data_IF_071911136446
#
_entry.id   IF_071911136446
#
_cell.length_a   1.000
_cell.length_b   1.000
_cell.length_c   1.000
_cell.angle_alpha   90.00
_cell.angle_beta   90.00
_cell.angle_gamma   90.00
#
_symmetry.space_group_name_H-M   'P 1'
#
loop_
_entity.id
_entity.type
_entity.pdbx_description
1 polymer ?
#
# COMPACT_ATOMS: atom_id res chain seq x y z
N UNK A 1 24.52 30.08 72.78
CA UNK A 1 24.97 30.45 71.55
C UNK A 1 24.77 29.30 70.68
N UNK A 2 23.45 28.81 70.26
CA UNK A 2 22.97 27.18 69.66
C UNK A 2 21.65 27.53 69.17
N UNK A 3 21.60 27.52 67.77
CA UNK A 3 20.42 27.44 67.24
C UNK A 3 20.16 28.37 66.00
N UNK A 4 21.46 28.58 65.33
CA UNK A 4 21.41 29.38 63.87
C UNK A 4 21.14 28.60 62.78
N UNK A 5 22.42 27.53 62.79
CA UNK A 5 22.69 26.55 61.40
C UNK A 5 22.06 25.33 61.44
N UNK A 6 21.08 24.40 62.32
CA UNK A 6 20.56 23.53 61.81
C UNK A 6 19.02 24.01 61.27
N UNK A 7 18.22 24.95 60.79
CA UNK A 7 17.52 25.67 60.23
C UNK A 7 18.00 25.58 58.37
N UNK A 8 18.47 26.21 58.49
CA UNK A 8 18.95 26.36 56.96
C UNK A 8 19.28 25.20 56.10
N UNK A 9 19.98 24.08 57.19
CA UNK A 9 19.96 22.72 55.95
C UNK A 9 19.26 21.86 55.36
N UNK A 10 17.80 21.97 56.41
CA UNK A 10 16.43 20.86 56.15
C UNK A 10 15.98 21.86 55.43
N UNK A 11 16.05 23.07 54.99
CA UNK A 11 14.91 24.13 53.94
C UNK A 11 15.64 23.48 52.77
N UNK A 12 17.25 23.39 52.53
CA UNK A 12 17.74 23.28 51.49
C UNK A 12 17.55 21.99 50.76
N UNK A 13 17.30 20.50 51.61
CA UNK A 13 16.91 19.28 51.21
C UNK A 13 15.42 19.04 50.42
N UNK A 14 14.78 19.88 51.16
CA UNK A 14 13.06 20.04 50.42
C UNK A 14 12.83 20.52 48.94
N UNK A 15 14.05 21.19 49.14
CA UNK A 15 14.35 22.15 47.44
C UNK A 15 14.32 21.40 46.40
N UNK A 16 15.47 20.57 46.60
CA UNK A 16 16.06 19.36 45.73
C UNK A 16 15.12 18.36 45.13
N UNK A 17 14.30 17.78 46.27
CA UNK A 17 13.37 17.00 45.78
C UNK A 17 12.05 17.43 45.17
N UNK A 18 11.80 18.15 45.09
CA UNK A 18 10.85 18.90 44.06
C UNK A 18 10.63 19.22 42.87
N UNK A 19 12.12 19.07 42.18
CA UNK A 19 12.61 19.30 40.96
C UNK A 19 12.18 18.33 40.30
N UNK A 20 12.84 16.62 40.80
CA UNK A 20 12.45 15.50 40.10
C UNK A 20 11.29 15.06 39.29
N UNK A 21 10.41 15.09 39.62
CA UNK A 21 8.62 14.81 39.54
C UNK A 21 8.34 15.29 37.74
N UNK A 22 9.70 16.12 37.10
CA UNK A 22 9.64 16.50 35.94
C UNK A 22 10.15 15.41 34.92
N UNK A 23 9.63 14.12 35.68
CA UNK A 23 9.90 12.92 34.10
C UNK A 23 9.01 12.74 33.47
N UNK A 24 9.46 14.12 32.39
CA UNK A 24 9.17 13.33 30.97
C UNK A 24 8.56 12.48 30.44
N UNK A 25 7.43 12.44 30.71
CA UNK A 25 6.51 11.08 29.74
C UNK A 25 7.14 11.01 28.55
N UNK A 26 8.76 10.81 28.29
CA UNK A 26 8.91 9.91 26.61
C UNK A 26 8.16 8.55 26.53
N UNK A 27 6.83 8.94 25.61
CA UNK A 27 6.34 8.21 24.91
C UNK A 27 8.26 7.41 24.25
N UNK A 28 8.24 6.33 24.98
CA UNK A 28 8.75 5.10 24.08
C UNK A 28 8.25 5.15 22.83
N UNK A 29 8.75 5.91 22.03
CA UNK A 29 8.79 5.61 20.44
C UNK A 29 9.62 3.70 20.56
N UNK A 30 9.05 3.32 20.43
CA UNK A 30 8.90 1.74 19.97
C UNK A 30 9.91 1.92 19.15
N UNK A 31 10.97 1.39 19.57
CA UNK A 31 12.28 1.77 17.94
C UNK A 31 11.28 0.81 17.15
N UNK A 32 11.45 2.18 15.93
CA UNK A 32 11.01 1.70 14.54
C UNK A 32 11.98 0.56 13.95
N UNK A 33 11.29 -0.15 13.86
CA UNK A 33 11.96 -1.65 13.21
C UNK A 33 12.50 -1.22 12.15
N UNK A 34 14.30 -1.89 11.65
CA UNK A 34 14.37 -0.80 10.05
C UNK A 34 14.01 -1.10 9.23
N UNK A 35 13.00 -2.25 8.91
CA UNK A 35 11.70 -2.65 7.86
C UNK A 35 10.82 -1.64 7.86
N UNK A 36 10.59 -1.51 8.95
CA UNK A 36 9.52 -0.11 8.74
C UNK A 36 9.61 1.21 8.30
N UNK A 37 10.80 1.22 9.14
CA UNK A 37 11.26 2.79 7.95
C UNK A 37 11.58 2.87 7.31
N UNK A 38 12.43 1.52 6.77
CA UNK A 38 12.49 1.48 5.03
C UNK A 38 11.31 1.18 4.17
N UNK A 39 10.20 0.64 4.76
CA UNK A 39 8.82 0.76 4.00
C UNK A 39 8.41 2.34 3.92
N UNK A 40 8.33 3.32 5.13
CA UNK A 40 7.92 4.43 4.96
C UNK A 40 8.96 5.27 3.93
N UNK A 41 10.03 4.98 4.51
CA UNK A 41 11.01 6.14 3.51
C UNK A 41 10.54 5.48 1.74
N UNK A 42 10.25 4.25 1.69
CA UNK A 42 10.17 3.99 -0.06
C UNK A 42 9.12 4.16 -0.27
N UNK A 43 7.62 4.26 0.23
CA UNK A 43 6.72 4.42 -0.24
C UNK A 43 6.34 6.00 -0.18
N UNK A 44 7.17 6.88 0.36
CA UNK A 44 7.02 8.06 0.55
C UNK A 44 6.98 9.06 -0.97
N UNK A 45 7.89 8.51 -2.19
CA UNK A 45 8.18 8.46 -3.19
C UNK A 45 6.89 8.40 -4.09
N UNK A 46 5.68 7.27 -3.87
CA UNK A 46 4.66 6.81 -4.38
C UNK A 46 3.93 7.54 -4.75
N UNK A 47 2.80 7.50 -6.01
CA UNK A 47 1.35 8.17 -6.04
C UNK A 47 0.61 8.32 -4.86
N UNK A 48 0.22 7.27 -4.35
CA UNK A 48 -0.54 6.98 -3.18
C UNK A 48 0.38 6.54 -1.60
N UNK A 49 0.92 7.21 -1.19
CA UNK A 49 1.91 7.01 0.32
C UNK A 49 1.20 6.39 1.20
N UNK A 50 0.34 6.60 1.78
CA UNK A 50 -0.25 6.33 2.77
C UNK A 50 -0.81 4.65 2.61
N UNK A 51 -1.25 4.77 1.42
CA UNK A 51 -2.14 3.46 1.08
C UNK A 51 -0.46 2.08 0.66
N UNK A 52 0.11 2.85 0.10
CA UNK A 52 1.25 1.48 -0.04
C UNK A 52 2.05 1.89 1.38
N UNK A 53 1.85 2.85 2.04
CA UNK A 53 2.79 1.81 3.84
C UNK A 53 1.69 1.00 4.62
N UNK A 54 0.56 1.72 4.51
CA UNK A 54 -0.71 0.85 4.96
C UNK A 54 -0.66 -0.40 4.82
N UNK A 55 -0.42 -0.85 3.23
CA UNK A 55 -1.24 -1.93 2.63
C UNK A 55 0.37 -2.74 3.05
N UNK A 56 1.53 -2.62 3.02
CA UNK A 56 2.67 -3.47 3.56
C UNK A 56 3.24 -3.34 4.54
N UNK A 57 2.89 -2.33 5.21
CA UNK A 57 3.59 -2.49 6.83
C UNK A 57 3.30 -3.75 7.97
N UNK A 58 2.14 -4.27 7.46
CA UNK A 58 1.91 -5.69 8.45
C UNK A 58 2.95 -7.25 7.56
N UNK A 59 4.11 -6.56 6.90
CA UNK A 59 4.68 -7.71 5.64
C UNK A 59 5.77 -7.17 6.37
N UNK A 60 6.93 -6.48 7.55
CA UNK A 60 8.02 -6.22 7.68
C UNK A 60 8.72 -7.40 8.04
N UNK A 61 7.97 -8.18 8.16
CA UNK A 61 9.40 -9.62 8.75
C UNK A 61 9.56 -10.26 7.18
N UNK A 62 9.07 -10.15 5.56
CA UNK A 62 8.97 -10.57 5.20
C UNK A 62 10.16 -9.45 4.24
N UNK A 63 9.35 -8.44 3.83
CA UNK A 63 10.49 -7.24 3.32
C UNK A 63 11.64 -6.67 4.03
N UNK A 64 11.97 -6.98 5.36
CA UNK A 64 12.79 -6.80 5.64
C UNK A 64 13.82 -5.45 5.55
N UNK A 65 15.28 -5.05 4.42
CA UNK A 65 15.20 -3.74 3.86
C UNK A 65 15.69 -4.32 2.49
N UNK A 66 15.13 -5.41 1.86
CA UNK A 66 15.18 -5.65 0.47
C UNK A 66 14.49 -4.81 -0.37
N UNK A 67 15.11 -4.33 -1.45
CA UNK A 67 13.98 -3.36 -2.79
C UNK A 67 13.04 -4.52 -3.68
N UNK A 68 14.09 -5.82 -3.96
CA UNK A 68 13.28 -6.58 -4.41
C UNK A 68 11.91 -7.64 -3.52
N UNK A 69 12.06 -7.92 -2.59
CA UNK A 69 11.11 -8.09 -1.27
C UNK A 69 10.22 -7.67 -1.05
N UNK A 70 10.26 -5.99 -1.33
CA UNK A 70 9.14 -4.89 -1.30
C UNK A 70 8.75 -4.93 -2.65
N UNK A 71 9.44 -4.43 -3.31
CA UNK A 71 8.67 -4.49 -4.96
C UNK A 71 7.82 -6.16 -4.94
N UNK A 72 8.26 -7.43 -4.95
CA UNK A 72 7.29 -8.67 -4.91
C UNK A 72 6.43 -8.53 -4.00
N UNK A 73 6.31 -8.10 -3.05
CA UNK A 73 5.62 -8.09 -1.75
C UNK A 73 4.33 -7.21 -2.61
N UNK A 74 5.00 -6.08 -2.42
CA UNK A 74 3.37 -5.09 -3.11
C UNK A 74 2.62 -5.63 -4.41
N UNK A 75 3.37 -6.04 -4.94
CA UNK A 75 2.89 -6.71 -6.13
C UNK A 75 1.56 -7.83 -6.22
N UNK A 76 2.58 -8.55 -4.77
CA UNK A 76 1.75 -10.05 -4.62
C UNK A 76 0.16 -9.41 -3.36
N UNK A 77 0.55 -8.26 -3.16
CA UNK A 77 -0.29 -7.42 -2.42
C UNK A 77 -1.98 -7.00 -3.38
N UNK A 78 -1.08 -6.38 -4.27
CA UNK A 78 -2.32 -6.04 -5.23
C UNK A 78 -2.48 -7.28 -6.28
N UNK A 79 -2.20 -8.38 -6.64
CA UNK A 79 -2.90 -9.32 -7.35
C UNK A 79 -4.04 -9.84 -6.68
N UNK A 80 -3.60 -9.63 -5.23
CA UNK A 80 -4.68 -10.46 -3.94
C UNK A 80 -6.10 -9.82 -4.29
N UNK A 81 -5.64 -8.14 -4.33
CA UNK A 81 -6.87 -7.24 -4.03
C UNK A 81 -7.64 -7.47 -5.37
N UNK A 82 -6.78 -7.60 -6.24
CA UNK A 82 -7.40 -7.62 -8.14
C UNK A 82 -8.32 -8.50 -7.50
N UNK A 83 -8.17 -10.30 -7.58
CA UNK A 83 -8.55 -11.58 -7.45
C UNK A 83 -9.87 -10.95 -6.65
N UNK A 84 -10.00 -11.06 -5.23
CA UNK A 84 -10.54 -10.48 -4.79
C UNK A 84 -11.94 -9.22 -5.31
N UNK A 85 -11.23 -8.62 -5.92
CA UNK A 85 -12.18 -7.57 -6.41
C UNK A 85 -13.00 -8.42 -7.86
N UNK A 86 -12.38 -9.03 -8.38
CA UNK A 86 -12.81 -9.27 -9.76
C UNK A 86 -13.95 -10.41 -9.53
N UNK A 87 -13.37 -11.23 -8.06
CA UNK A 87 -14.64 -12.03 -7.59
C UNK A 87 -15.66 -11.36 -7.59
N UNK A 88 -15.97 -10.16 -6.75
CA UNK A 88 -16.72 -9.17 -6.19
C UNK A 88 -17.57 -8.82 -7.39
N UNK A 89 -16.76 -8.30 -8.48
CA UNK A 89 -17.57 -7.79 -9.80
C UNK A 89 -18.46 -8.80 -11.05
N UNK A 90 -17.68 -10.39 -10.70
CA UNK A 90 -18.31 -11.34 -11.31
C UNK A 90 -19.82 -11.39 -10.03
N UNK A 91 -19.98 -11.49 -9.21
CA UNK A 91 -21.08 -11.56 -7.77
C UNK A 91 -22.10 -10.53 -8.25
N UNK A 92 -21.54 -9.32 -8.22
CA UNK A 92 -22.31 -8.06 -8.34
C UNK A 92 -22.59 -8.10 -9.79
N UNK A 93 -21.95 -8.29 -10.62
CA UNK A 93 -22.90 -8.77 -12.71
C UNK A 93 -23.92 -9.24 -12.54
N UNK A 94 -24.14 -10.65 -11.79
CA UNK A 94 -25.30 -11.27 -11.71
C UNK A 94 -26.49 -10.96 -10.70
N UNK A 95 -26.37 -9.69 -10.29
CA UNK A 95 -27.78 -9.06 -9.50
C UNK A 95 -28.51 -8.68 -10.54
N UNK A 96 -30.25 -8.78 -9.86
CA UNK A 96 -31.05 -8.36 -10.15
C UNK A 96 -31.30 -6.76 -10.20
N UNK A 97 -32.15 -6.29 -11.40
CA UNK A 97 -32.58 -4.36 -10.73
C UNK A 97 -31.77 -3.55 -11.40
N UNK A 98 -30.26 -4.25 -12.01
CA UNK A 98 -29.55 -2.88 -12.59
C UNK A 98 -30.60 -2.52 -14.35
N UNK A 99 -30.10 -1.11 -14.28
CA UNK A 99 -30.70 -0.86 -16.21
C UNK A 99 -29.43 -1.20 -16.72
N UNK A 100 -29.97 -1.94 -18.12
CA UNK A 100 -29.02 -2.51 -19.60
C UNK A 100 -27.84 -1.97 -19.37
N UNK A 101 -27.47 -0.21 -19.45
CA UNK A 101 -26.47 0.32 -19.41
C UNK A 101 -25.53 -0.48 -18.15
N UNK A 102 -26.15 -0.12 -17.05
CA UNK A 102 -24.89 -0.71 -15.93
C UNK A 102 -24.61 -2.00 -16.10
N UNK A 103 -25.41 -3.07 -16.91
CA UNK A 103 -25.28 -4.76 -16.99
C UNK A 103 -23.79 -4.63 -18.04
N UNK A 104 -24.33 -4.16 -18.68
CA UNK A 104 -23.08 -3.66 -20.10
C UNK A 104 -22.06 -3.31 -19.84
N UNK A 105 -21.96 -2.19 -18.66
CA UNK A 105 -20.34 -1.42 -18.34
C UNK A 105 -20.03 -2.76 -17.28
N UNK A 106 -20.90 -3.47 -16.42
CA UNK A 106 -20.11 -4.28 -15.69
C UNK A 106 -19.37 -5.59 -16.09
N UNK A 107 -20.39 -5.98 -16.94
CA UNK A 107 -19.41 -7.25 -18.11
C UNK A 107 -18.60 -6.62 -18.61
N UNK A 108 -18.31 -5.76 -19.30
CA UNK A 108 -16.73 -4.63 -19.74
C UNK A 108 -15.88 -4.83 -18.76
N UNK A 109 -16.35 -3.90 -17.30
CA UNK A 109 -15.31 -3.92 -16.11
C UNK A 109 -14.61 -5.52 -15.94
N UNK A 110 -15.87 -6.40 -15.96
CA UNK A 110 -15.27 -8.22 -15.53
C UNK A 110 -14.23 -8.36 -16.18
N UNK A 111 -14.68 -8.28 -17.71
CA UNK A 111 -13.46 -8.61 -18.39
C UNK A 111 -11.88 -7.91 -18.21
N UNK A 112 -12.54 -6.51 -17.91
CA UNK A 112 -10.84 -5.85 -17.60
C UNK A 112 -10.05 -6.16 -16.41
N UNK A 113 -11.01 -6.50 -15.60
CA UNK A 113 -10.88 -6.86 -14.15
C UNK A 113 -9.83 -8.66 -14.36
N UNK A 114 -10.30 -9.47 -15.23
CA UNK A 114 -10.17 -10.74 -15.84
C UNK A 114 -8.62 -10.38 -16.28
N UNK A 115 -8.36 -9.72 -16.93
CA UNK A 115 -6.93 -9.64 -18.01
C UNK A 115 -5.99 -8.56 -16.94
N UNK A 116 -6.41 -7.74 -15.95
CA UNK A 116 -5.37 -7.04 -14.82
C UNK A 116 -4.93 -8.34 -14.17
N UNK A 117 -6.09 -8.97 -13.67
CA UNK A 117 -5.56 -10.34 -12.99
C UNK A 117 -4.58 -11.14 -13.94
N UNK A 118 -4.34 -10.82 -14.79
CA UNK A 118 -4.05 -12.35 -15.55
C UNK A 118 -2.57 -11.85 -15.85
N UNK A 119 -2.35 -10.54 -15.90
CA UNK A 119 -1.26 -9.84 -16.70
C UNK A 119 -0.09 -9.39 -14.71
N UNK A 120 -1.04 -9.19 -13.36
CA UNK A 120 -0.06 -8.70 -12.17
C UNK A 120 -0.19 -10.83 -11.53
N UNK A 121 -0.70 -11.86 -12.10
CA UNK A 121 -0.26 -13.31 -12.67
C UNK A 121 1.39 -13.36 -13.12
N UNK A 122 1.33 -12.77 -14.01
CA UNK A 122 2.61 -12.48 -15.11
C UNK A 122 3.76 -12.25 -14.22
N UNK A 123 3.35 -10.81 -14.00
CA UNK A 123 4.52 -10.42 -12.78
C UNK A 123 4.96 -11.08 -11.78
N UNK A 124 4.00 -11.57 -11.14
CA UNK A 124 4.44 -11.73 -10.30
C UNK A 124 5.30 -13.18 -10.17
N UNK A 125 5.19 -14.22 -11.39
CA UNK A 125 5.75 -15.36 -11.20
C UNK A 125 7.53 -14.78 -12.08
N UNK A 126 7.23 -13.52 -12.69
CA UNK A 126 7.84 -13.10 -13.00
C UNK A 126 9.07 -12.98 -12.13
N UNK A 127 8.81 -11.34 -11.64
CA UNK A 127 9.28 -11.05 -10.28
C UNK A 127 10.10 -12.41 -9.76
N UNK A 128 9.30 -13.43 -8.86
CA UNK A 128 9.67 -14.72 -8.85
C UNK A 128 10.95 -14.96 -8.95
N UNK A 129 11.37 -14.96 -10.00
CA UNK A 129 12.33 -16.08 -10.80
C UNK A 129 13.55 -14.63 -11.64
N UNK A 130 13.47 -13.30 -11.17
CA UNK A 130 14.14 -12.38 -11.62
C UNK A 130 15.85 -12.66 -10.73
N UNK A 131 16.43 -13.01 -12.15
CA UNK A 131 18.10 -13.22 -11.14
C UNK A 131 19.21 -12.74 -12.55
N UNK A 132 20.33 -12.84 -12.34
CA UNK A 132 21.29 -13.15 -12.98
C UNK A 132 21.29 -12.11 -14.72
N UNK A 133 21.83 -12.59 -15.64
CA UNK A 133 22.30 -11.60 -17.03
C UNK A 133 20.50 -11.27 -17.45
N UNK A 134 19.45 -12.10 -17.41
CA UNK A 134 17.74 -11.64 -18.03
C UNK A 134 17.25 -10.34 -17.27
N UNK A 135 18.02 -10.06 -16.21
CA UNK A 135 16.81 -8.91 -15.34
C UNK A 135 16.77 -7.90 -15.78
N UNK A 136 17.40 -7.52 -16.72
CA UNK A 136 16.52 -6.63 -17.50
C UNK A 136 15.61 -6.71 -18.22
N UNK A 137 15.32 -7.70 -18.87
CA UNK A 137 14.36 -7.91 -19.75
C UNK A 137 13.09 -8.44 -19.47
N UNK A 138 13.69 -9.08 -18.02
CA UNK A 138 12.08 -9.71 -17.21
C UNK A 138 11.66 -8.38 -16.36
N UNK A 139 12.65 -7.49 -16.17
CA UNK A 139 11.66 -6.35 -15.23
C UNK A 139 10.80 -5.42 -16.48
N UNK A 140 11.34 -5.42 -17.35
CA UNK A 140 10.99 -4.63 -18.42
C UNK A 140 9.36 -5.08 -18.45
N UNK A 141 9.38 -6.40 -18.84
CA UNK A 141 8.13 -7.58 -19.08
C UNK A 141 7.26 -6.94 -17.90
N UNK A 142 7.99 -7.49 -16.52
CA UNK A 142 7.22 -6.73 -15.40
C UNK A 142 6.13 -5.52 -15.55
N UNK A 143 7.22 -4.69 -15.83
CA UNK A 143 6.48 -3.19 -16.08
C UNK A 143 5.89 -2.92 -16.70
N UNK A 144 5.51 -3.80 -18.13
CA UNK A 144 4.79 -3.48 -19.48
C UNK A 144 3.36 -4.23 -18.92
N UNK A 145 3.28 -5.54 -18.27
CA UNK A 145 2.69 -6.25 -17.81
C UNK A 145 1.77 -5.42 -16.56
N UNK A 146 2.22 -4.76 -15.81
CA UNK A 146 1.42 -4.24 -14.26
C UNK A 146 1.11 -2.83 -15.01
N UNK A 147 1.93 -1.78 -15.91
CA UNK A 147 1.32 -0.87 -16.85
C UNK A 147 -0.05 -1.18 -17.05
N UNK A 148 -0.65 -1.92 -18.24
CA UNK A 148 -1.70 -2.98 -18.44
C UNK A 148 -2.38 -2.98 -17.50
N UNK A 149 -1.80 -3.72 -16.77
CA UNK A 149 -2.92 -4.22 -15.53
C UNK A 149 -4.00 -2.70 -14.97
N UNK A 150 -2.77 -1.78 -14.50
CA UNK A 150 -3.27 -0.49 -14.34
C UNK A 150 -4.49 0.66 -15.41
N UNK A 151 -4.29 0.01 -16.95
CA UNK A 151 -5.00 0.58 -17.79
C UNK A 151 -6.25 0.05 -17.80
N UNK A 152 -6.60 -1.56 -17.77
CA UNK A 152 -8.03 -1.98 -17.70
C UNK A 152 -8.30 -2.01 -15.96
N UNK A 153 -7.63 -1.54 -14.80
CA UNK A 153 -8.37 -1.38 -14.26
C UNK A 153 -8.67 0.08 -14.33
N UNK A 154 -8.33 1.18 -14.83
CA UNK A 154 -8.95 2.58 -15.31
C UNK A 154 -9.84 2.95 -15.92
N UNK A 155 -9.96 1.32 -16.83
CA UNK A 155 -10.85 1.51 -17.65
C UNK A 155 -12.30 1.10 -17.36
N UNK A 156 -12.02 -0.11 -16.85
CA UNK A 156 -13.20 -0.50 -15.87
C UNK A 156 -13.65 0.93 -15.02
N UNK A 157 -13.16 1.39 -14.45
CA UNK A 157 -13.26 2.44 -13.65
C UNK A 157 -14.13 3.89 -14.39
N UNK A 158 -13.53 4.16 -15.22
CA UNK A 158 -14.26 4.73 -16.58
C UNK A 158 -15.13 4.42 -17.19
N UNK A 159 -15.78 3.34 -17.29
CA UNK A 159 -16.55 2.47 -17.86
C UNK A 159 -18.09 3.24 -17.21
N UNK A 160 -17.86 3.66 -16.05
CA UNK A 160 -19.16 3.75 -14.65
C UNK A 160 -18.71 5.34 -14.35
N UNK A 161 -18.78 6.08 -15.35
CA UNK A 161 -18.72 7.67 -15.95
C UNK A 161 -19.96 8.13 -16.01
N UNK A 162 -20.31 9.35 -15.57
CA UNK A 162 -21.76 10.45 -16.04
C UNK A 162 -22.60 9.70 -15.08
N UNK A 163 -23.76 10.73 -14.94
CA UNK A 163 -24.81 10.74 -14.24
C UNK A 163 -26.03 9.70 -14.51
N UNK A 164 -25.77 8.98 -15.93
CA UNK A 164 -26.31 7.92 -16.38
C UNK A 164 -26.32 6.75 -15.26
N UNK A 165 -24.87 6.48 -15.02
CA UNK A 165 -24.72 5.41 -14.09
C UNK A 165 -25.07 5.44 -12.52
N UNK A 166 -25.12 6.93 -12.20
CA UNK A 166 -25.40 6.78 -10.82
C UNK A 166 -26.42 6.21 -10.08
N UNK A 167 -26.12 5.74 -8.52
CA UNK A 167 -26.25 4.99 -7.82
C UNK A 167 -25.26 3.67 -7.22
N UNK A 168 -26.03 2.92 -6.20
CA UNK A 168 -25.24 2.37 -5.16
C UNK A 168 -24.20 1.65 -6.16
N UNK A 169 -24.43 0.71 -7.51
CA UNK A 169 -23.73 0.01 -7.97
C UNK A 169 -22.23 0.38 -8.40
N UNK A 170 -22.65 1.68 -9.02
CA UNK A 170 -21.46 2.79 -9.52
C UNK A 170 -20.19 2.58 -8.15
N UNK A 171 -21.19 3.50 -6.94
CA UNK A 171 -20.59 3.82 -5.81
C UNK A 171 -19.42 2.82 -5.09
N UNK A 172 -19.87 1.33 -5.06
CA UNK A 172 -19.65 0.16 -4.89
C UNK A 172 -18.27 -0.25 -5.77
N UNK A 173 -18.64 -0.05 -6.99
CA UNK A 173 -17.53 -0.72 -7.86
C UNK A 173 -16.73 0.06 -8.25
N UNK A 174 -16.58 1.49 -8.19
CA UNK A 174 -15.72 2.16 -8.25
C UNK A 174 -14.46 2.30 -7.32
N UNK A 175 -15.35 2.05 -6.17
CA UNK A 175 -14.53 2.35 -4.88
C UNK A 175 -13.41 1.32 -5.02
N UNK A 176 -13.96 -0.05 -4.85
CA UNK A 176 -13.08 -1.08 -5.26
C UNK A 176 -12.06 -1.36 -6.23
N UNK A 177 -12.12 -0.47 -7.21
CA UNK A 177 -11.50 -0.93 -8.15
C UNK A 177 -10.24 0.46 -8.44
N UNK A 178 -10.94 1.80 -8.08
CA UNK A 178 -10.18 2.50 -7.57
C UNK A 178 -8.90 2.36 -6.79
N UNK A 179 -9.42 1.49 -6.00
CA UNK A 179 -8.24 0.46 -4.53
C UNK A 179 -7.31 0.08 -5.31
N UNK A 180 -8.12 -0.98 -6.47
CA UNK A 180 -6.94 -2.07 -7.12
C UNK A 180 -5.91 -0.90 -7.97
N UNK A 181 -6.53 -0.12 -8.44
CA UNK A 181 -5.48 0.94 -9.38
C UNK A 181 -4.34 1.49 -8.38
N UNK A 182 -4.62 1.98 -7.74
CA UNK A 182 -3.87 2.96 -6.64
C UNK A 182 -2.64 1.95 -5.99
N UNK A 183 -3.29 0.54 -5.56
CA UNK A 183 -2.78 -0.37 -5.55
C UNK A 183 -1.30 -0.41 -6.48
N UNK A 184 -1.70 -1.12 -7.79
CA UNK A 184 -1.37 -0.96 -8.91
C UNK A 184 -0.04 0.14 -9.39
N UNK A 185 -0.42 0.99 -9.04
CA UNK A 185 0.10 1.98 -9.29
C UNK A 185 1.29 2.54 -8.29
N UNK A 186 1.10 1.95 -6.98
CA UNK A 186 2.04 1.57 -6.13
C UNK A 186 3.21 0.63 -6.11
N UNK A 187 2.42 -0.16 -6.59
CA UNK A 187 3.70 -1.66 -7.19
C UNK A 187 4.16 -0.98 -8.12
N UNK A 188 3.87 -0.70 -9.26
CA UNK A 188 4.86 -0.30 -10.53
C UNK A 188 5.71 0.45 -10.15
N UNK A 189 5.66 2.17 -9.06
CA UNK A 189 6.77 3.20 -8.82
C UNK A 189 7.60 2.10 -8.30
N UNK A 190 7.04 1.28 -6.77
CA UNK A 190 8.38 0.35 -6.10
C UNK A 190 9.35 -0.82 -7.38
N UNK A 191 8.77 -1.56 -8.00
CA UNK A 191 9.21 -2.05 -9.23
C UNK A 191 10.01 -1.17 -10.21
N UNK A 192 9.68 0.18 -10.46
CA UNK A 192 10.56 1.28 -11.19
C UNK A 192 11.47 1.69 -10.35
N UNK A 193 11.70 1.80 -9.04
CA UNK A 193 12.58 1.98 -8.03
C UNK A 193 13.62 1.18 -7.64
N UNK A 194 13.33 -0.64 -7.74
CA UNK A 194 14.00 -1.69 -7.86
C UNK A 194 14.73 -1.68 -9.06
N UNK A 195 14.24 -1.29 -10.34
CA UNK A 195 15.22 -1.74 -11.37
C UNK A 195 16.18 -0.64 -11.39
N UNK A 196 15.72 0.96 -11.21
CA UNK A 196 17.19 2.01 -10.70
C UNK A 196 18.35 1.31 -10.02
N UNK A 197 17.97 0.38 -8.87
CA UNK A 197 18.94 0.64 -8.28
C UNK A 197 20.03 -0.66 -9.03
N UNK A 198 19.74 -1.54 -9.90
CA UNK A 198 20.27 -2.25 -11.09
C UNK A 198 20.55 -2.29 -12.42
N UNK A 199 20.52 -1.10 -13.28
CA UNK A 199 20.59 -0.28 -14.37
C UNK A 199 21.92 0.87 -14.25
#
# INVERSE_FOLDING_TARGET
MEGFSSKRFFASILILLGISSYINSSLAATPNKPSTEFIRISCSSTTYPKLCFTSLSTYTNLIQTSPQLLASTALNVTLSSAKSTSTMMVNISKSQGMSPKVVAAMKDCVEELSDSVYELNKSTREMNNVKGSNFQLMINDIQTWVSAALTDETTCTDGFHGKAMNGNVKTLVRGRIVNVAQLTSNALALINRYASLHG
#
